data_IF_630067491929
#
_entry.id   IF_630067491929
#
_cell.length_a   1.000
_cell.length_b   1.000
_cell.length_c   1.000
_cell.angle_alpha   90.00
_cell.angle_beta   90.00
_cell.angle_gamma   90.00
#
_symmetry.space_group_name_H-M   'P 1'
#
loop_
_entity.id
_entity.type
_entity.pdbx_description
1 polymer ?
#
# COMPACT_ATOMS: atom_id res chain seq x y z
N UNK A 1 -14.10 14.55 5.43
CA UNK A 1 -12.86 13.48 4.54
C UNK A 1 -11.79 13.10 5.49
N UNK A 2 -11.62 12.02 4.86
CA UNK A 2 -10.32 11.52 5.28
C UNK A 2 -8.95 11.70 4.37
N UNK A 3 -8.04 12.56 5.01
CA UNK A 3 -6.97 12.81 4.63
C UNK A 3 -5.33 11.82 4.65
N UNK A 4 -5.68 10.47 4.20
CA UNK A 4 -4.76 9.31 4.40
C UNK A 4 -3.79 9.38 3.00
N UNK A 5 -2.60 9.50 3.26
CA UNK A 5 -1.77 9.75 1.98
C UNK A 5 -1.43 8.17 2.50
N UNK A 6 -0.81 7.61 0.73
CA UNK A 6 -0.80 6.56 0.53
C UNK A 6 0.98 6.33 1.32
N UNK A 7 1.22 4.71 1.66
CA UNK A 7 2.32 4.85 2.37
C UNK A 7 3.26 4.15 1.40
N UNK A 8 4.86 4.46 2.04
CA UNK A 8 5.63 3.39 0.95
C UNK A 8 6.19 2.59 1.21
N UNK A 9 6.85 1.72 0.84
CA UNK A 9 7.96 0.47 0.95
C UNK A 9 8.90 0.90 0.21
N UNK A 10 10.00 0.61 0.94
CA UNK A 10 11.50 0.21 0.66
C UNK A 10 11.64 -0.90 -0.81
N UNK A 11 12.73 -0.87 -1.22
CA UNK A 11 12.84 -2.01 -2.68
C UNK A 11 12.76 -3.22 -1.76
N UNK A 12 11.95 -3.99 -2.69
CA UNK A 12 11.80 -5.55 -2.68
C UNK A 12 11.30 -5.62 -1.24
N UNK A 13 10.67 -4.84 -0.33
CA UNK A 13 10.13 -5.22 0.91
C UNK A 13 8.91 -4.97 0.91
N UNK A 14 8.20 -5.77 2.07
CA UNK A 14 6.79 -5.76 2.20
C UNK A 14 6.48 -5.20 3.66
N UNK A 15 7.52 -4.94 4.41
CA UNK A 15 7.42 -4.80 5.71
C UNK A 15 6.55 -3.09 6.13
N UNK A 16 5.75 -3.35 6.89
CA UNK A 16 5.51 -1.79 7.18
C UNK A 16 6.99 -1.54 8.12
N UNK A 17 7.48 -0.06 7.27
CA UNK A 17 9.05 0.58 7.96
C UNK A 17 8.12 1.51 9.05
N UNK A 18 9.12 2.17 9.91
CA UNK A 18 8.12 3.39 11.19
C UNK A 18 8.00 4.41 10.01
N UNK A 19 8.54 4.62 9.31
CA UNK A 19 7.58 5.79 8.29
C UNK A 19 6.08 5.86 7.88
N UNK A 20 6.07 4.48 7.43
CA UNK A 20 4.84 3.93 6.86
C UNK A 20 3.50 3.75 8.33
N UNK A 21 3.82 3.21 9.35
CA UNK A 21 3.53 3.36 10.38
C UNK A 21 2.75 4.34 10.87
N UNK A 22 3.20 5.02 10.85
CA UNK A 22 3.02 6.44 11.34
C UNK A 22 1.90 7.02 10.11
N UNK A 23 1.55 7.11 9.29
CA UNK A 23 0.59 7.13 8.71
C UNK A 23 -0.46 6.35 8.33
N UNK A 24 -0.14 4.83 8.70
CA UNK A 24 -1.25 3.92 9.34
C UNK A 24 -2.05 4.06 10.73
N UNK A 25 -1.41 4.63 11.70
CA UNK A 25 -1.88 5.41 12.52
C UNK A 25 -3.62 6.26 13.08
N UNK A 26 -3.43 6.95 11.03
CA UNK A 26 -4.14 7.88 11.01
C UNK A 26 -5.48 6.93 10.57
N UNK A 27 -4.97 5.77 9.45
CA UNK A 27 -6.20 4.77 9.14
C UNK A 27 -6.87 4.20 10.50
N UNK A 28 -5.82 3.64 11.26
CA UNK A 28 -6.24 2.93 12.38
C UNK A 28 -7.27 3.97 13.19
N UNK A 29 -6.87 4.94 13.36
CA UNK A 29 -7.54 6.17 14.35
C UNK A 29 -9.01 6.36 13.58
N UNK A 30 -8.80 6.61 12.39
CA UNK A 30 -10.10 6.82 11.66
C UNK A 30 -11.40 5.83 11.41
N UNK A 31 -10.82 4.57 11.37
CA UNK A 31 -11.46 3.50 11.59
C UNK A 31 -11.66 3.22 13.06
N UNK A 32 -11.70 3.28 14.55
CA UNK A 32 -11.78 3.22 15.40
C UNK A 32 -12.98 3.99 15.76
N UNK A 33 -13.02 5.87 15.05
CA UNK A 33 -13.92 6.57 15.22
C UNK A 33 -15.26 6.28 14.52
N UNK A 34 -15.29 5.81 13.31
CA UNK A 34 -15.97 5.23 12.58
C UNK A 34 -16.29 4.20 12.08
N UNK A 35 -16.65 3.05 13.63
CA UNK A 35 -17.22 1.56 12.90
C UNK A 35 -17.55 1.10 12.08
N UNK A 36 -18.41 1.40 11.38
CA UNK A 36 -18.63 1.24 9.86
C UNK A 36 -17.81 1.43 8.78
N UNK A 37 -17.00 2.43 8.87
CA UNK A 37 -16.10 2.75 8.08
C UNK A 37 -15.22 1.03 7.84
N UNK A 38 -15.28 0.86 5.75
CA UNK A 38 -14.35 -0.04 5.35
C UNK A 38 -13.64 0.09 4.34
N UNK A 39 -12.84 -0.07 4.08
CA UNK A 39 -11.52 0.05 3.25
C UNK A 39 -10.76 -0.77 2.48
N UNK A 40 -10.59 -0.49 0.99
CA UNK A 40 -10.27 -1.00 0.06
C UNK A 40 -8.75 -0.45 0.41
N UNK A 41 -7.44 -1.45 0.26
CA UNK A 41 -6.34 -1.51 0.27
C UNK A 41 -5.56 -2.14 -1.38
N UNK A 42 -5.54 -1.22 -1.88
CA UNK A 42 -4.66 -1.45 -3.58
C UNK A 42 -2.98 -1.30 -3.15
N UNK A 43 -2.13 -1.99 -3.33
CA UNK A 43 -0.76 -2.19 -3.32
C UNK A 43 -0.12 -1.84 -4.67
N UNK A 44 1.02 -1.59 -4.66
CA UNK A 44 1.42 -1.62 -6.15
C UNK A 44 3.36 -1.39 -6.02
N UNK A 45 4.07 -1.63 -6.66
CA UNK A 45 5.31 -2.10 -7.04
C UNK A 45 5.99 -0.94 -8.09
N UNK A 46 7.09 -0.53 -8.00
CA UNK A 46 7.79 0.24 -8.94
C UNK A 46 8.14 -1.02 -10.36
N UNK A 47 8.57 -0.11 -11.35
CA UNK A 47 8.38 -1.11 -12.69
C UNK A 47 9.59 -1.87 -12.56
N UNK A 48 10.46 -1.85 -11.65
CA UNK A 48 11.93 -3.07 -11.74
C UNK A 48 10.99 -4.29 -11.50
N UNK A 49 11.99 -5.61 -11.92
CA UNK A 49 11.47 -6.70 -11.69
C UNK A 49 10.67 -7.32 -13.07
N UNK A 50 10.22 -8.76 -12.63
CA UNK A 50 9.50 -9.09 -13.65
C UNK A 50 8.29 -8.92 -12.93
N UNK A 51 6.91 -8.79 -13.88
CA UNK A 51 6.06 -8.80 -13.98
C UNK A 51 5.14 -9.51 -12.64
N UNK A 52 5.40 -11.11 -12.65
CA UNK A 52 4.92 -12.18 -11.88
C UNK A 52 5.64 -11.77 -9.95
N UNK A 53 7.02 -11.08 -10.11
CA UNK A 53 7.15 -11.11 -9.13
C UNK A 53 6.94 -10.05 -8.16
N UNK A 54 6.55 -8.74 -9.17
CA UNK A 54 5.94 -7.29 -8.83
C UNK A 54 4.27 -7.74 -8.49
N UNK A 55 3.90 -8.65 -8.99
CA UNK A 55 2.30 -8.96 -8.50
C UNK A 55 2.37 -9.89 -7.21
N UNK A 56 2.83 -10.70 -7.11
CA UNK A 56 3.34 -11.63 -5.35
C UNK A 56 3.61 -10.26 -4.52
N UNK A 57 4.50 -9.38 -4.81
CA UNK A 57 5.16 -8.50 -3.96
C UNK A 57 4.22 -7.23 -3.24
N UNK A 58 3.38 -6.96 -4.78
CA UNK A 58 2.39 -6.09 -4.66
C UNK A 58 1.24 -6.72 -3.65
N UNK A 59 0.67 -8.07 -3.60
CA UNK A 59 0.04 -8.68 -2.92
C UNK A 59 0.26 -8.64 -1.45
N UNK A 60 1.18 -8.91 -1.39
CA UNK A 60 2.34 -8.89 0.43
C UNK A 60 2.19 -7.69 0.64
N UNK A 61 2.81 -6.83 0.14
CA UNK A 61 2.78 -5.45 0.31
C UNK A 61 1.14 -4.84 0.80
N UNK A 62 -0.24 -5.23 0.38
CA UNK A 62 -1.64 -5.33 0.24
C UNK A 62 -1.74 -6.22 1.60
N UNK A 63 -1.36 -7.03 2.26
CA UNK A 63 -1.47 -8.33 2.85
C UNK A 63 -0.70 -7.34 4.53
N UNK A 64 0.56 -7.41 4.28
CA UNK A 64 1.02 -6.37 5.30
C UNK A 64 0.63 -5.12 5.87
N UNK A 65 -0.43 -3.99 5.29
CA UNK A 65 -0.90 -3.43 5.43
C UNK A 65 -2.28 -3.23 6.22
N UNK A 66 -2.59 -4.79 5.61
CA UNK A 66 -3.75 -5.36 6.15
C UNK A 66 -3.46 -6.10 7.74
N UNK A 67 -2.51 -6.64 8.01
CA UNK A 67 -2.15 -7.36 8.82
C UNK A 67 -1.73 -6.14 10.15
N UNK A 68 -1.09 -5.28 9.76
CA UNK A 68 -0.89 -3.90 10.60
C UNK A 68 -2.07 -3.63 11.29
N UNK A 69 -3.32 -3.36 10.31
CA UNK A 69 -4.44 -2.95 11.23
C UNK A 69 -5.53 -3.88 11.93
N UNK A 70 -5.26 -5.16 11.41
CA UNK A 70 -6.04 -6.73 11.92
C UNK A 70 -5.40 -6.86 13.75
N UNK A 71 -4.05 -6.58 13.55
CA UNK A 71 -3.15 -7.17 15.01
C UNK A 71 -3.94 -6.20 15.87
N UNK A 72 -3.92 -4.53 15.43
CA UNK A 72 -4.30 -3.59 16.38
C UNK A 72 -5.71 -3.58 16.94
N UNK A 73 -6.63 -4.44 16.13
CA UNK A 73 -7.86 -4.91 16.46
C UNK A 73 -9.15 -4.14 15.68
N UNK A 74 -8.44 -3.87 14.70
CA UNK A 74 -9.64 -4.30 13.04
C UNK A 74 -9.90 -4.95 12.82
N UNK A 75 -11.41 -5.20 12.55
CA UNK A 75 -12.10 -6.26 12.27
C UNK A 75 -11.57 -6.46 11.01
N UNK A 76 -11.29 -7.72 10.37
CA UNK A 76 -10.61 -8.30 9.30
C UNK A 76 -11.56 -7.88 8.00
N UNK A 77 -12.84 -8.16 8.32
CA UNK A 77 -14.23 -7.59 7.20
C UNK A 77 -14.41 -6.32 6.89
N UNK A 78 -13.56 -5.53 7.70
CA UNK A 78 -13.72 -4.20 7.31
C UNK A 78 -12.68 -3.75 6.09
N UNK A 79 -11.75 -4.66 6.09
CA UNK A 79 -10.72 -4.21 4.99
C UNK A 79 -10.56 -5.47 4.27
N UNK A 80 -10.41 -4.98 2.80
CA UNK A 80 -9.92 -5.69 1.60
C UNK A 80 -8.88 -5.73 0.91
N UNK A 81 -8.07 -6.37 0.13
CA UNK A 81 -6.62 -6.31 -0.31
C UNK A 81 -7.07 -6.38 -1.85
N UNK A 82 -6.16 -5.71 -2.24
CA UNK A 82 -5.34 -6.59 -3.96
C UNK A 82 -3.98 -5.68 -4.20
N UNK A 83 -2.94 -6.49 -5.31
CA UNK A 83 -2.06 -5.52 -5.44
C UNK A 83 -2.38 -5.65 -7.29
N UNK A 84 -1.65 -5.29 -7.64
CA UNK A 84 -1.71 -4.49 -9.00
C UNK A 84 -0.29 -4.60 -9.76
N UNK A 85 0.65 -5.35 -8.95
CA UNK A 85 2.31 -5.25 -9.39
C UNK A 85 2.45 -3.67 -9.91
N UNK A 86 3.36 -3.76 -11.14
CA UNK A 86 3.37 -2.33 -11.71
C UNK A 86 2.22 -1.93 -12.62
N UNK A 87 1.14 -2.25 -12.73
CA UNK A 87 0.20 -1.81 -13.70
C UNK A 87 0.05 -0.37 -13.35
N UNK A 88 -0.41 -0.21 -12.55
CA UNK A 88 -0.62 1.22 -11.84
C UNK A 88 0.21 2.40 -11.28
N UNK A 89 1.33 2.75 -12.58
CA UNK A 89 2.38 3.37 -11.91
C UNK A 89 1.92 5.03 -11.89
N UNK A 90 2.39 5.31 -10.72
CA UNK A 90 2.05 7.10 -10.11
C UNK A 90 2.84 8.30 -11.47
N UNK A 91 3.57 8.13 -11.45
CA UNK A 91 4.66 8.51 -12.96
C UNK A 91 4.75 8.00 -14.00
N UNK A 92 5.73 8.27 -15.01
CA UNK A 92 6.04 7.51 -16.27
C UNK A 92 6.75 6.62 -16.08
N UNK A 93 7.50 6.01 -15.22
CA UNK A 93 8.48 5.23 -14.89
C UNK A 93 8.17 3.71 -15.01
N UNK A 94 7.50 3.56 -16.05
CA UNK A 94 7.02 2.40 -17.36
C UNK A 94 8.75 1.32 -17.76
N UNK A 95 8.39 0.43 -18.24
CA UNK A 95 9.80 -0.51 -18.41
C UNK A 95 10.63 0.05 -19.18
N UNK A 96 11.54 0.01 -19.58
CA UNK A 96 12.59 0.91 -20.14
C UNK A 96 12.54 2.18 -20.41
N UNK A 97 12.14 2.74 -19.14
CA UNK A 97 12.45 4.32 -18.71
C UNK A 97 13.07 4.04 -17.63
N UNK A 98 14.27 5.26 -17.64
CA UNK A 98 14.88 5.05 -16.48
C UNK A 98 15.13 6.55 -15.51
N UNK A 99 14.36 6.04 -14.75
CA UNK A 99 13.88 7.19 -13.51
C UNK A 99 15.49 7.02 -12.29
N UNK A 100 15.05 8.00 -11.61
CA UNK A 100 15.69 7.86 -10.24
C UNK A 100 15.34 7.22 -9.16
N UNK A 101 15.76 7.22 -8.05
CA UNK A 101 15.28 6.39 -6.45
C UNK A 101 14.14 6.83 -6.30
N UNK A 102 13.99 7.63 -6.12
CA UNK A 102 12.86 8.56 -5.64
C UNK A 102 11.34 8.68 -6.42
N UNK A 103 11.58 8.29 -7.82
CA UNK A 103 10.81 8.25 -9.06
C UNK A 103 10.15 7.01 -8.27
N UNK A 104 10.94 5.73 -8.48
CA UNK A 104 10.37 4.71 -8.30
C UNK A 104 9.87 4.47 -7.27
N UNK A 105 10.34 5.18 -5.89
CA UNK A 105 9.52 4.72 -4.67
C UNK A 105 8.29 5.03 -4.31
N UNK A 106 7.32 6.62 -5.43
CA UNK A 106 6.34 6.59 -5.51
C UNK A 106 5.61 5.49 -5.74
N UNK A 107 5.95 4.72 -6.52
CA UNK A 107 5.15 3.75 -7.01
C UNK A 107 4.95 2.23 -6.07
N UNK A 108 5.89 2.31 -4.90
CA UNK A 108 6.37 1.18 -4.33
C UNK A 108 5.01 1.57 -3.04
N UNK A 109 3.66 1.12 -2.74
CA UNK A 109 2.84 2.45 -2.16
C UNK A 109 1.67 1.27 -1.86
N UNK A 110 1.22 1.40 -1.19
CA UNK A 110 -0.39 1.46 -0.49
C UNK A 110 -1.10 2.29 -0.58
N UNK A 111 -2.57 2.41 -1.26
CA UNK A 111 -3.33 3.07 -0.99
C UNK A 111 -4.41 2.66 -0.81
N UNK A 112 -5.34 3.36 0.43
CA UNK A 112 -6.28 3.43 0.88
C UNK A 112 -7.73 4.14 -0.05
N UNK A 113 -8.38 3.40 -0.14
CA UNK A 113 -9.83 3.86 -0.94
C UNK A 113 -10.91 3.34 -0.11
N UNK A 114 -12.49 4.61 0.63
CA UNK A 114 -13.50 4.20 1.56
C UNK A 114 -14.13 3.64 0.51
N UNK A 115 -14.65 2.63 0.93
CA UNK A 115 -15.94 1.74 0.15
C UNK A 115 -17.19 2.48 0.67
#
# INVERSE_FOLDING_TARGET
>A
MLDINPILFDLDKYYINPKAAKELRKVYAAMIRYPDLEIFIASHTDSRGSNDYNQRLSINRATSTKNWLVRRGIASDRLTTDGFGEFELENYCEDNITCQEEEHQLNRRSVFKIK
#
